data_IF_326797083875
#
_entry.id   IF_326797083875
#
_cell.length_a   1.000
_cell.length_b   1.000
_cell.length_c   1.000
_cell.angle_alpha   90.00
_cell.angle_beta   90.00
_cell.angle_gamma   90.00
#
_symmetry.space_group_name_H-M   'P 1'
#
loop_
_entity.id
_entity.type
_entity.pdbx_description
1 polymer ?
#
# COMPACT_ATOMS: atom_id res chain seq x y z
N UNK A 1 -22.82 -8.33 -2.24
CA UNK A 1 -22.34 -9.72 -2.37
C UNK A 1 -21.17 -10.45 -1.73
N UNK A 2 -21.39 -11.16 -1.16
CA UNK A 2 -20.02 -12.09 -0.75
C UNK A 2 -18.47 -11.77 -1.62
N UNK A 3 -17.75 -10.56 -1.00
CA UNK A 3 -16.62 -10.30 -1.94
C UNK A 3 -16.34 -9.14 -2.42
N UNK A 4 -17.23 -8.07 -1.91
CA UNK A 4 -17.28 -7.09 -2.16
C UNK A 4 -16.17 -6.19 -1.40
N UNK A 5 -14.96 -6.19 -0.76
CA UNK A 5 -14.11 -5.33 0.25
C UNK A 5 -15.37 -4.05 0.37
N UNK A 6 -15.43 -3.52 1.72
CA UNK A 6 -15.53 -2.35 1.61
C UNK A 6 -14.96 -1.18 0.61
N UNK A 7 -15.37 -0.18 0.62
CA UNK A 7 -14.65 0.74 0.29
C UNK A 7 -13.98 1.71 1.89
N UNK A 8 -13.37 2.25 1.77
CA UNK A 8 -12.89 3.59 3.44
C UNK A 8 -13.30 4.71 2.64
N UNK A 9 -12.43 4.99 1.68
CA UNK A 9 -12.50 6.62 0.92
C UNK A 9 -12.98 6.50 -0.57
N UNK A 10 -12.64 7.69 -1.26
CA UNK A 10 -12.78 8.46 -2.46
C UNK A 10 -11.99 9.42 -2.53
N UNK A 11 -11.14 9.38 -3.43
CA UNK A 11 -10.49 10.38 -3.71
C UNK A 11 -10.53 10.51 -5.48
N UNK A 12 -10.91 12.44 -5.39
CA UNK A 12 -10.65 12.56 -6.61
C UNK A 12 -9.29 13.15 -7.87
N UNK A 13 -8.97 12.57 -8.82
CA UNK A 13 -7.34 12.77 -9.31
C UNK A 13 -7.69 12.99 -10.74
N UNK A 14 -6.99 13.84 -11.01
CA UNK A 14 -7.69 14.66 -12.50
C UNK A 14 -8.59 16.17 -12.46
N UNK A 15 -8.63 16.70 -13.71
CA UNK A 15 -9.37 17.70 -13.80
C UNK A 15 -10.70 17.91 -13.76
N UNK A 16 -11.07 16.89 -14.80
CA UNK A 16 -12.29 16.17 -15.59
C UNK A 16 -13.49 15.94 -14.34
N UNK A 17 -12.90 15.27 -13.02
CA UNK A 17 -13.20 14.92 -11.76
C UNK A 17 -13.99 16.51 -10.69
N UNK A 18 -13.20 17.24 -11.08
CA UNK A 18 -13.99 18.85 -11.01
C UNK A 18 -15.31 19.06 -10.77
N UNK A 19 -15.82 18.37 -12.16
CA UNK A 19 -17.51 18.60 -11.90
C UNK A 19 -18.18 18.30 -11.62
N UNK A 20 -19.27 18.82 -10.43
CA UNK A 20 -20.43 18.65 -8.97
C UNK A 20 -20.93 17.37 -9.25
N UNK A 21 -21.17 17.22 -10.90
CA UNK A 21 -22.44 16.08 -11.00
C UNK A 21 -21.61 14.72 -10.95
N UNK A 22 -19.96 14.95 -11.29
CA UNK A 22 -19.28 13.16 -10.61
C UNK A 22 -19.11 13.10 -9.51
N UNK A 23 -18.92 14.16 -8.73
CA UNK A 23 -19.14 13.89 -7.24
C UNK A 23 -20.37 13.34 -6.43
N UNK A 24 -21.50 14.22 -6.67
CA UNK A 24 -22.76 13.60 -6.73
C UNK A 24 -23.59 12.47 -7.01
N UNK A 25 -22.58 11.55 -8.40
CA UNK A 25 -22.47 9.99 -8.47
C UNK A 25 -21.99 9.31 -7.76
N UNK A 26 -20.84 10.17 -7.66
CA UNK A 26 -20.12 9.16 -6.69
C UNK A 26 -20.61 8.92 -5.04
N UNK A 27 -21.24 9.99 -4.69
CA UNK A 27 -21.32 9.85 -3.44
C UNK A 27 -22.74 8.86 -3.32
N UNK A 28 -23.76 8.92 -3.99
CA UNK A 28 -24.45 8.35 -4.32
C UNK A 28 -24.04 6.76 -4.69
N UNK A 29 -23.73 6.29 -5.71
CA UNK A 29 -22.85 5.17 -5.84
C UNK A 29 -21.89 4.33 -4.70
N UNK A 30 -21.65 4.89 -3.61
CA UNK A 30 -20.49 4.48 -2.64
C UNK A 30 -21.00 5.32 -1.43
N UNK A 31 -22.11 6.05 -1.32
CA UNK A 31 -22.20 6.07 0.37
C UNK A 31 -21.36 7.10 1.01
N UNK A 32 -19.99 7.26 0.45
CA UNK A 32 -18.86 8.05 0.69
C UNK A 32 -18.89 9.59 0.01
N UNK A 33 -18.40 10.61 1.01
CA UNK A 33 -17.99 11.76 0.38
C UNK A 33 -16.90 11.90 -0.36
N UNK A 34 -16.31 12.01 -1.97
CA UNK A 34 -15.42 12.32 -2.77
C UNK A 34 -14.85 13.36 -2.46
N UNK A 35 -13.34 13.57 -1.99
CA UNK A 35 -12.70 14.23 -1.36
C UNK A 35 -11.51 14.32 -2.45
N UNK A 36 -11.02 16.16 -2.62
CA UNK A 36 -10.16 16.29 -3.43
C UNK A 36 -8.89 16.99 -2.27
N UNK A 37 -7.71 16.01 -2.37
CA UNK A 37 -6.89 16.74 -1.59
C UNK A 37 -6.20 17.52 -1.71
N UNK A 38 -6.10 18.69 -0.15
CA UNK A 38 -6.14 20.22 -0.36
C UNK A 38 -4.76 20.36 -0.20
N UNK A 39 -4.26 19.24 -0.08
CA UNK A 39 -2.73 19.75 -0.06
C UNK A 39 -1.44 19.26 -1.36
N UNK A 40 -2.54 18.72 -2.48
CA UNK A 40 -1.65 17.69 -3.74
C UNK A 40 -3.13 18.36 -4.65
N UNK A 41 -2.88 19.26 -5.37
CA UNK A 41 -3.32 19.38 -6.65
C UNK A 41 -3.93 17.93 -7.87
N UNK A 42 -5.12 18.24 -8.13
CA UNK A 42 -5.63 16.85 -8.34
C UNK A 42 -4.81 16.45 -9.78
N UNK A 43 -3.92 17.46 -10.41
CA UNK A 43 -3.38 17.02 -11.68
C UNK A 43 -1.69 16.19 -11.11
N UNK A 44 -1.19 17.31 -10.15
CA UNK A 44 -0.19 16.37 -10.09
C UNK A 44 0.12 15.57 -8.77
N UNK A 45 -1.09 15.03 -8.20
CA UNK A 45 -0.66 14.06 -7.57
C UNK A 45 -0.20 12.64 -8.07
N UNK A 46 -0.29 12.08 -9.38
CA UNK A 46 0.00 10.91 -10.10
C UNK A 46 1.64 11.23 -10.38
N UNK A 47 1.77 12.63 -10.79
CA UNK A 47 3.17 12.83 -10.91
C UNK A 47 4.00 12.91 -9.62
N UNK A 48 3.93 13.17 -8.13
CA UNK A 48 4.11 13.21 -6.63
C UNK A 48 4.87 11.94 -6.62
N UNK A 49 3.05 11.12 -7.12
CA UNK A 49 3.46 9.53 -6.83
C UNK A 49 4.19 8.83 -7.26
N UNK A 50 4.46 9.36 -8.81
CA UNK A 50 5.87 8.45 -9.44
C UNK A 50 7.03 9.32 -9.17
N UNK A 51 7.22 10.23 -8.34
CA UNK A 51 8.34 10.96 -7.88
C UNK A 51 8.68 9.88 -6.33
N UNK A 52 7.68 10.16 -5.31
CA UNK A 52 8.26 9.11 -4.37
C UNK A 52 8.08 7.33 -4.83
N UNK A 53 7.45 6.70 -5.72
CA UNK A 53 8.07 5.23 -6.55
C UNK A 53 9.33 5.47 -6.73
N UNK A 54 9.91 6.31 -7.27
CA UNK A 54 11.12 6.68 -8.35
C UNK A 54 12.25 6.79 -6.99
N UNK A 55 11.62 7.46 -5.88
CA UNK A 55 12.29 7.25 -4.49
C UNK A 55 13.08 5.74 -4.24
N UNK A 56 12.19 5.56 -3.89
CA UNK A 56 11.71 4.10 -3.50
C UNK A 56 12.57 2.90 -4.03
N UNK A 57 12.52 3.55 -5.70
CA UNK A 57 13.54 2.09 -6.57
C UNK A 57 14.85 2.65 -6.32
N UNK A 58 15.18 3.83 -6.08
CA UNK A 58 16.36 4.64 -6.04
C UNK A 58 17.24 4.33 -4.78
N UNK A 59 16.31 3.72 -3.55
CA UNK A 59 17.00 3.30 -1.94
C UNK A 59 16.47 4.86 -1.58
N UNK A 60 16.42 5.97 -1.67
CA UNK A 60 16.04 7.02 -1.54
C UNK A 60 15.25 7.06 0.37
N UNK A 61 14.76 5.95 0.23
CA UNK A 61 13.72 6.18 1.61
C UNK A 61 14.22 4.29 2.27
N UNK A 62 14.85 3.99 2.16
CA UNK A 62 16.40 3.00 2.93
C UNK A 62 16.38 3.88 4.10
N UNK A 63 16.21 2.81 5.13
CA UNK A 63 16.64 3.60 6.86
C UNK A 63 18.00 3.63 6.75
N UNK A 64 18.49 4.67 6.30
CA UNK A 64 20.09 4.90 7.20
C UNK A 64 19.86 5.05 8.34
N UNK A 65 19.97 4.03 8.97
CA UNK A 65 20.65 3.78 10.35
C UNK A 65 20.14 4.85 11.24
N UNK A 66 18.79 5.58 11.44
CA UNK A 66 18.40 5.85 12.38
C UNK A 66 16.89 5.40 13.28
N UNK A 67 16.64 5.10 13.91
CA UNK A 67 15.70 3.56 14.56
C UNK A 67 14.09 4.58 14.73
N UNK A 68 13.78 6.11 14.06
CA UNK A 68 13.07 6.29 14.31
C UNK A 68 12.03 7.29 13.44
N UNK A 69 12.74 6.92 12.07
CA UNK A 69 12.09 7.89 10.64
C UNK A 69 11.90 7.44 9.43
N UNK A 70 12.61 6.22 9.34
CA UNK A 70 12.84 5.89 8.23
C UNK A 70 11.27 5.13 7.29
N UNK A 71 11.27 5.70 6.28
CA UNK A 71 10.11 4.97 5.26
C UNK A 71 10.52 3.26 5.02
N UNK A 72 9.69 2.60 5.85
CA UNK A 72 9.79 0.96 5.50
C UNK A 72 9.30 -0.12 4.51
N UNK A 73 10.58 0.35 3.33
CA UNK A 73 9.58 -0.05 2.42
C UNK A 73 10.97 -0.53 1.63
N UNK A 74 10.91 -1.87 1.57
CA UNK A 74 11.70 -2.60 1.37
C UNK A 74 11.33 -2.87 -0.11
N UNK A 75 12.92 -3.11 -1.29
CA UNK A 75 12.88 -3.45 -2.69
C UNK A 75 12.34 -4.87 -3.05
N UNK A 76 12.02 -5.05 -4.29
CA UNK A 76 11.22 -6.41 -4.08
C UNK A 76 12.17 -7.39 -4.24
N UNK A 77 13.33 -7.69 -4.32
CA UNK A 77 14.50 -8.51 -3.71
C UNK A 77 14.08 -8.75 -2.31
N UNK A 78 14.54 -7.69 -1.61
CA UNK A 78 14.58 -7.60 -0.04
C UNK A 78 13.20 -8.05 0.30
N UNK A 79 11.84 -8.08 0.06
CA UNK A 79 10.20 -8.45 0.30
C UNK A 79 10.14 -9.49 -0.51
N UNK A 80 11.07 -10.16 -0.95
CA UNK A 80 10.98 -11.55 -1.88
C UNK A 80 11.63 -12.49 -0.94
N UNK A 81 12.93 -12.45 -0.18
CA UNK A 81 13.97 -13.23 0.51
C UNK A 81 13.12 -12.82 1.52
N UNK A 82 12.63 -11.93 2.19
CA UNK A 82 11.91 -11.85 3.57
C UNK A 82 10.68 -12.40 3.24
N UNK A 83 10.02 -12.92 2.37
CA UNK A 83 8.95 -13.73 2.69
C UNK A 83 9.36 -15.37 2.27
N UNK A 84 10.30 -15.52 1.74
CA UNK A 84 11.10 -16.76 1.46
C UNK A 84 11.59 -17.39 2.95
N UNK A 85 11.68 -16.45 3.33
CA UNK A 85 12.54 -16.75 4.84
C UNK A 85 11.42 -17.19 5.69
N UNK A 86 10.41 -16.17 6.19
CA UNK A 86 9.21 -16.42 7.15
C UNK A 86 8.67 -17.92 6.37
N UNK A 87 8.33 -17.93 5.22
CA UNK A 87 7.56 -19.32 5.01
C UNK A 87 8.70 -20.72 5.03
N UNK A 88 9.90 -20.38 4.78
CA UNK A 88 11.07 -21.36 5.57
C UNK A 88 10.81 -21.63 6.86
N UNK A 89 10.67 -20.80 7.89
CA UNK A 89 10.81 -20.44 9.35
C UNK A 89 9.91 -21.38 9.80
N UNK A 90 8.52 -21.25 8.84
CA UNK A 90 7.49 -21.63 9.32
C UNK A 90 6.77 -23.40 9.34
N UNK A 91 8.11 -23.71 7.53
CA UNK A 91 7.98 -25.16 7.15
C UNK A 91 8.75 -25.88 8.26
N UNK A 92 10.50 -25.04 8.68
CA UNK A 92 11.31 -25.32 9.91
C UNK A 92 10.31 -25.96 11.44
N UNK A 93 9.71 -25.07 11.07
CA UNK A 93 8.72 -25.16 12.74
C UNK A 93 7.39 -26.34 13.08
N UNK A 94 6.92 -26.54 11.44
CA UNK A 94 6.13 -28.27 11.49
C UNK A 94 6.95 -28.99 11.22
N UNK A 95 8.05 -28.70 10.62
CA UNK A 95 8.62 -30.59 10.55
C UNK A 95 9.25 -30.40 12.43
N UNK A 96 9.52 -29.55 13.13
CA UNK A 96 10.57 -29.49 13.79
C UNK A 96 9.13 -30.17 15.20
N UNK A 97 7.82 -29.92 14.87
CA UNK A 97 7.04 -30.39 15.87
C UNK A 97 6.44 -32.12 15.35
N UNK A 98 6.70 -32.19 14.27
CA UNK A 98 6.07 -33.92 13.83
C UNK A 98 7.38 -34.22 14.31
N UNK A 99 8.47 -34.00 14.41
CA UNK A 99 9.69 -34.94 14.66
C UNK A 99 9.55 -35.02 16.39
N UNK A 100 9.12 -33.86 16.77
CA UNK A 100 8.86 -34.16 18.50
C UNK A 100 7.87 -34.81 19.20
N UNK A 101 6.58 -35.29 18.46
CA UNK A 101 5.88 -36.03 18.54
C UNK A 101 5.96 -37.73 18.61
N UNK A 102 6.89 -38.28 18.66
CA UNK A 102 7.43 -39.29 18.17
C UNK A 102 8.66 -39.71 19.63
N UNK A 103 8.81 -39.08 20.24
CA UNK A 103 9.49 -39.99 21.77
C UNK A 103 8.44 -40.22 22.84
#
# INVERSE_FOLDING_TARGET
SPGRRPLSRVILVGGSTRLPLVSSLLSTLTGLSPTVLPEVPAVSAVAMGCAVQGGILDGVFEDEEDDEGGFGVMTNMQAALLRAMVEKERVLKERREKLGEGS
#
